data_IF_749701736268
#
_entry.id   IF_749701736268
#
_cell.length_a   1.000
_cell.length_b   1.000
_cell.length_c   1.000
_cell.angle_alpha   90.00
_cell.angle_beta   90.00
_cell.angle_gamma   90.00
#
_symmetry.space_group_name_H-M   'P 1'
#
loop_
_entity.id
_entity.type
_entity.pdbx_description
1 polymer ?
#
# COMPACT_ATOMS: atom_id res chain seq x y z
N UNK A 1 4.35 -15.81 -19.82
CA UNK A 1 2.83 -16.25 -19.97
C UNK A 1 1.99 -15.43 -19.42
N UNK A 2 0.94 -14.44 -19.78
CA UNK A 2 0.08 -14.11 -19.08
C UNK A 2 -1.02 -15.38 -18.72
N UNK A 3 -0.84 -15.83 -17.60
CA UNK A 3 -2.24 -17.23 -17.07
C UNK A 3 -3.09 -16.54 -16.45
N UNK A 4 -4.32 -17.10 -16.67
CA UNK A 4 -5.54 -16.81 -15.68
C UNK A 4 -4.82 -16.14 -13.97
N UNK A 5 -3.82 -17.06 -13.79
CA UNK A 5 -3.19 -16.83 -12.31
C UNK A 5 -2.74 -15.57 -12.10
N UNK A 6 -1.97 -15.23 -13.64
CA UNK A 6 -0.92 -13.29 -13.17
C UNK A 6 -2.40 -12.53 -13.20
N UNK A 7 -3.40 -12.70 -14.07
CA UNK A 7 -4.46 -11.73 -14.37
C UNK A 7 -5.43 -11.24 -12.40
N UNK A 8 -5.25 -12.65 -11.71
CA UNK A 8 -6.56 -12.65 -10.62
C UNK A 8 -5.11 -12.37 -9.50
N UNK A 9 -3.81 -12.54 -9.65
CA UNK A 9 -3.19 -11.36 -8.78
C UNK A 9 -2.92 -9.71 -9.02
N UNK A 10 -3.19 -9.39 -10.48
CA UNK A 10 -2.90 -8.34 -10.48
C UNK A 10 -4.82 -7.72 -10.27
N UNK A 11 -5.39 -8.16 -10.06
CA UNK A 11 -6.58 -7.81 -9.50
C UNK A 11 -6.64 -7.41 -8.50
N UNK A 12 -6.00 -8.23 -7.18
CA UNK A 12 -6.00 -8.28 -5.81
C UNK A 12 -4.75 -6.96 -5.91
N UNK A 13 -4.06 -6.95 -6.72
CA UNK A 13 -2.70 -5.60 -6.56
C UNK A 13 -3.91 -4.34 -6.77
N UNK A 14 -4.58 -4.39 -7.90
CA UNK A 14 -5.46 -2.92 -7.88
C UNK A 14 -6.36 -2.80 -6.51
N UNK A 15 -6.89 -4.06 -5.63
CA UNK A 15 -7.81 -3.76 -4.41
C UNK A 15 -7.22 -3.17 -3.53
N UNK A 16 -5.94 -3.58 -3.29
CA UNK A 16 -4.74 -3.41 -1.92
C UNK A 16 -4.46 -2.02 -2.38
N UNK A 17 -4.24 -1.47 -3.66
CA UNK A 17 -3.92 0.08 -3.87
C UNK A 17 -5.12 0.46 -3.63
N UNK A 18 -6.53 0.50 -3.53
CA UNK A 18 -7.37 1.35 -3.23
C UNK A 18 -7.42 1.28 -1.80
N UNK A 19 -7.46 0.00 -1.28
CA UNK A 19 -7.70 0.23 0.41
C UNK A 19 -6.39 1.09 0.82
N UNK A 20 -4.84 0.76 0.32
CA UNK A 20 -4.46 1.89 1.01
C UNK A 20 -4.52 3.74 0.67
N UNK A 21 -4.92 4.09 -0.45
CA UNK A 21 -5.52 5.15 -0.69
C UNK A 21 -6.39 5.70 -0.19
N UNK A 22 -7.33 4.79 0.10
CA UNK A 22 -8.40 4.84 0.76
C UNK A 22 -8.45 5.36 2.57
N UNK A 23 -7.49 4.66 2.79
CA UNK A 23 -7.18 5.04 4.22
C UNK A 23 -6.31 6.51 4.59
N UNK A 24 -5.45 6.72 3.78
CA UNK A 24 -4.77 7.73 2.93
C UNK A 24 -5.34 9.16 3.57
N UNK A 25 -6.36 8.75 2.25
CA UNK A 25 -7.30 10.12 2.63
C UNK A 25 -8.61 10.04 3.39
N UNK A 26 -8.79 9.13 4.00
CA UNK A 26 -9.78 9.03 5.29
C UNK A 26 -9.14 9.88 6.69
N UNK A 27 -7.81 9.29 6.35
CA UNK A 27 -7.13 9.93 7.62
C UNK A 27 -6.74 11.40 7.81
N UNK A 28 -6.56 11.66 6.49
CA UNK A 28 -5.45 13.02 5.94
C UNK A 28 -6.54 13.99 5.75
N UNK A 29 -8.18 13.84 5.06
CA UNK A 29 -9.05 14.95 4.54
C UNK A 29 -10.26 14.46 5.39
N UNK A 30 -10.59 13.51 5.81
CA UNK A 30 -11.91 13.06 6.31
C UNK A 30 -12.50 12.91 7.83
N UNK A 31 -10.99 12.31 8.54
CA UNK A 31 -10.89 12.68 9.97
C UNK A 31 -10.10 13.60 10.40
N UNK A 32 -10.61 14.79 11.35
CA UNK A 32 -10.31 15.85 12.09
C UNK A 32 -9.25 14.78 13.25
N UNK A 33 -8.48 14.59 13.51
CA UNK A 33 -7.13 14.63 13.86
C UNK A 33 -6.54 15.82 14.37
N UNK A 34 -6.10 15.81 15.94
CA UNK A 34 -5.85 16.90 16.33
C UNK A 34 -4.93 18.44 15.36
N UNK A 35 -3.62 17.67 14.51
CA UNK A 35 -2.65 18.17 13.73
C UNK A 35 -2.87 17.33 12.26
N UNK A 36 -2.72 18.08 11.40
CA UNK A 36 -2.22 17.45 10.19
C UNK A 36 -0.77 16.34 10.15
N UNK A 37 -0.04 16.23 11.22
CA UNK A 37 1.04 16.29 10.99
C UNK A 37 1.05 14.64 11.85
N UNK A 38 -0.10 15.02 13.07
CA UNK A 38 -0.47 13.46 13.41
C UNK A 38 -1.26 12.32 12.72
N UNK A 39 -1.85 13.38 11.86
CA UNK A 39 -2.72 12.18 11.21
C UNK A 39 -1.92 11.36 10.34
N UNK A 40 -1.18 12.26 9.42
CA UNK A 40 -0.09 11.91 8.85
C UNK A 40 0.78 10.81 9.16
N UNK A 41 1.37 11.01 10.43
CA UNK A 41 2.10 9.80 11.36
C UNK A 41 1.34 8.82 11.56
N UNK A 42 0.20 9.24 11.84
CA UNK A 42 -0.88 7.79 12.28
C UNK A 42 -1.24 7.32 11.02
N UNK A 43 -1.51 7.58 10.11
CA UNK A 43 -1.78 6.86 8.40
C UNK A 43 -0.72 6.22 8.34
N UNK A 44 0.63 6.90 8.02
CA UNK A 44 1.92 5.99 7.29
C UNK A 44 2.32 5.19 8.30
N UNK A 45 2.24 5.08 9.86
CA UNK A 45 2.37 4.24 10.60
C UNK A 45 1.38 3.45 10.43
N UNK A 46 0.25 3.04 10.12
CA UNK A 46 -0.67 2.29 10.00
C UNK A 46 -0.32 1.38 8.23
N UNK A 47 -0.03 2.22 7.09
CA UNK A 47 0.45 1.84 5.85
C UNK A 47 1.37 1.11 5.92
N UNK A 48 2.50 1.57 7.02
CA UNK A 48 3.33 0.49 7.11
C UNK A 48 3.63 -1.03 7.49
N UNK A 49 2.76 -0.98 8.97
CA UNK A 49 2.08 -2.38 9.25
C UNK A 49 1.60 -3.36 8.67
N UNK A 50 0.64 -2.22 7.96
CA UNK A 50 -0.85 -3.13 6.93
C UNK A 50 0.70 -3.67 5.37
N UNK A 51 2.04 -2.65 4.97
CA UNK A 51 2.23 -3.11 4.06
C UNK A 51 3.59 -4.76 4.06
N UNK A 52 4.17 -4.52 5.41
CA UNK A 52 4.90 -5.31 6.51
C UNK A 52 4.22 -6.43 6.41
N UNK A 53 3.17 -6.86 7.26
CA UNK A 53 2.48 -7.90 7.26
C UNK A 53 2.19 -8.48 6.24
N UNK A 54 1.38 -7.77 5.08
CA UNK A 54 0.90 -8.21 3.65
C UNK A 54 2.56 -8.85 2.64
N UNK A 55 3.41 -8.45 3.11
CA UNK A 55 4.44 -8.83 2.17
C UNK A 55 5.64 -9.30 3.21
N UNK A 56 5.30 -10.07 4.06
CA UNK A 56 5.64 -11.17 5.01
C UNK A 56 5.03 -12.07 4.41
N UNK A 57 3.85 -12.34 4.61
CA UNK A 57 2.87 -13.33 4.59
C UNK A 57 3.18 -13.79 3.22
N UNK A 58 3.13 -12.96 2.24
CA UNK A 58 3.22 -13.19 0.71
C UNK A 58 4.70 -14.07 0.73
N UNK A 59 5.84 -13.11 1.16
CA UNK A 59 7.07 -14.00 0.99
C UNK A 59 7.15 -15.37 1.84
N UNK A 60 6.43 -15.40 2.85
CA UNK A 60 6.13 -16.77 3.67
C UNK A 60 5.52 -17.67 2.46
N UNK A 61 4.67 -17.31 1.86
CA UNK A 61 3.47 -18.04 0.99
C UNK A 61 3.98 -18.54 -0.29
N UNK A 62 5.70 -17.41 -0.83
CA UNK A 62 6.16 -18.07 -1.74
C UNK A 62 7.65 -19.22 -1.24
N UNK A 63 7.52 -18.93 -0.09
CA UNK A 63 8.62 -19.99 0.19
C UNK A 63 8.31 -21.29 0.59
N UNK A 64 7.29 -21.19 1.07
CA UNK A 64 6.64 -22.66 1.45
C UNK A 64 5.67 -23.84 0.46
N UNK A 65 5.06 -22.68 -0.82
CA UNK A 65 4.60 -22.97 -1.69
C UNK A 65 5.62 -23.98 -2.51
N UNK A 66 4.41 -25.23 -3.06
CA UNK A 66 4.87 -26.66 -3.42
C UNK A 66 3.97 -25.94 -5.03
N UNK A 67 3.09 -24.79 -5.75
CA UNK A 67 2.89 -25.11 -6.82
C UNK A 67 3.18 -24.28 -7.67
N UNK A 68 3.67 -24.19 -8.36
CA UNK A 68 4.26 -23.21 -9.83
C UNK A 68 2.96 -22.09 -9.72
N UNK A 69 1.99 -22.51 -9.83
CA UNK A 69 0.76 -21.53 -10.07
C UNK A 69 0.97 -20.25 -9.13
N UNK A 70 1.31 -20.82 -7.65
CA UNK A 70 0.76 -20.03 -6.53
C UNK A 70 2.30 -19.15 -6.23
N UNK A 71 3.40 -19.45 -6.95
CA UNK A 71 4.67 -19.17 -6.66
C UNK A 71 4.53 -17.63 -7.88
N UNK A 72 3.91 -18.39 -8.75
CA UNK A 72 4.20 -17.26 -10.00
C UNK A 72 2.93 -15.83 -9.23
N UNK A 73 1.96 -16.09 -8.64
CA UNK A 73 1.08 -15.44 -8.08
C UNK A 73 1.64 -14.46 -7.32
N UNK A 74 2.56 -14.88 -5.86
CA UNK A 74 3.05 -14.44 -4.71
C UNK A 74 4.33 -13.78 -5.23
N UNK A 75 5.04 -14.15 -6.49
CA UNK A 75 5.44 -12.76 -7.48
C UNK A 75 5.37 -12.12 -7.73
N UNK A 76 3.90 -12.14 -8.21
CA UNK A 76 3.59 -11.05 -8.50
C UNK A 76 3.49 -9.87 -7.74
N UNK A 77 2.30 -10.46 -7.04
CA UNK A 77 2.03 -9.74 -5.67
C UNK A 77 3.11 -9.07 -4.73
N UNK A 78 4.26 -9.97 -4.67
CA UNK A 78 5.32 -8.99 -4.09
C UNK A 78 5.91 -7.99 -4.79
N UNK A 79 5.97 -8.11 -5.99
CA UNK A 79 6.84 -6.97 -6.81
C UNK A 79 5.45 -6.00 -6.99
N UNK A 80 4.26 -6.38 -6.91
CA UNK A 80 3.84 -5.58 -7.44
C UNK A 80 3.45 -4.18 -5.56
N UNK A 81 3.55 -5.02 -5.08
CA UNK A 81 3.12 -4.06 -3.48
C UNK A 81 3.94 -3.54 -3.03
N UNK A 82 5.31 -3.69 -3.71
CA UNK A 82 6.71 -3.15 -3.29
C UNK A 82 6.91 -1.57 -3.85
N UNK A 83 6.33 -1.85 -5.26
CA UNK A 83 5.66 -0.97 -5.85
C UNK A 83 5.22 0.02 -5.76
N UNK A 84 3.69 -0.20 -5.29
CA UNK A 84 2.62 0.05 -4.78
C UNK A 84 3.29 1.10 -3.58
N UNK A 85 3.82 0.41 -2.49
CA UNK A 85 4.42 0.93 -0.89
C UNK A 85 5.07 2.11 -1.68
N UNK A 86 6.54 2.15 -2.41
CA UNK A 86 6.99 3.67 -2.60
C UNK A 86 5.75 4.30 -3.22
N UNK A 87 5.06 4.26 -4.08
CA UNK A 87 4.03 4.88 -4.69
C UNK A 87 3.12 5.96 -3.84
N UNK A 88 2.56 4.80 -2.75
CA UNK A 88 1.44 5.43 -1.64
C UNK A 88 2.27 5.87 -0.41
N UNK A 89 3.30 5.07 -0.14
CA UNK A 89 3.59 5.93 1.07
C UNK A 89 5.15 6.80 1.30
N UNK A 90 5.75 6.81 0.45
CA UNK A 90 6.99 7.65 0.15
C UNK A 90 6.26 8.60 -0.58
N UNK A 91 5.86 8.50 -1.82
CA UNK A 91 5.98 9.39 -3.18
C UNK A 91 4.22 10.27 -2.75
N UNK A 92 3.30 9.66 -2.90
CA UNK A 92 2.00 10.02 -2.53
C UNK A 92 1.82 11.01 -1.33
N UNK A 93 1.69 10.31 -0.05
CA UNK A 93 1.49 10.72 1.47
C UNK A 93 2.86 11.89 1.82
N UNK A 94 3.59 12.11 0.84
CA UNK A 94 4.53 12.87 1.31
C UNK A 94 4.56 14.11 0.41
N UNK A 95 3.86 13.83 -0.75
CA UNK A 95 3.53 15.02 -1.72
C UNK A 95 2.38 15.84 -0.87
N UNK A 96 1.26 14.85 0.15
CA UNK A 96 0.43 15.69 0.34
C UNK A 96 0.59 16.19 1.77
N UNK A 97 1.32 15.83 2.85
CA UNK A 97 2.19 16.25 3.76
C UNK A 97 2.34 17.58 3.35
N UNK A 98 3.35 17.84 2.24
CA UNK A 98 4.03 19.14 1.58
C UNK A 98 2.51 20.22 1.10
N UNK A 99 1.74 19.66 0.58
CA UNK A 99 0.35 20.42 0.02
C UNK A 99 0.23 21.06 1.24
N UNK A 100 -0.56 20.06 2.14
CA UNK A 100 -1.07 20.29 3.74
C UNK A 100 -0.58 21.80 3.86
N UNK A 101 0.66 21.76 4.01
CA UNK A 101 1.29 22.89 4.93
C UNK A 101 2.01 23.50 3.92
N UNK A 102 1.84 23.73 2.77
CA UNK A 102 2.11 25.04 1.86
C UNK A 102 0.12 25.87 1.92
N UNK A 103 -0.45 25.01 2.30
CA UNK A 103 -2.14 25.74 2.62
C UNK A 103 -2.05 26.17 3.72
N UNK A 104 -1.32 26.26 4.99
CA UNK A 104 -1.60 26.67 6.30
C UNK A 104 -0.97 27.73 6.43
N UNK A 105 -0.21 28.29 5.40
CA UNK A 105 0.77 29.46 4.96
C UNK A 105 0.26 30.42 4.19
N UNK A 106 -0.76 30.60 4.09
CA UNK A 106 -1.65 31.62 3.84
C UNK A 106 -3.18 32.12 4.73
#
# INVERSE_FOLDING_TARGET
ELTQATIAALLMLIGYSVDSNILLTTKLLRRKEDTVEEAYFSAVSTGFTMSTTTLGALASLWIVSQAEVIDMIAAVLIFGLLADFMNTWILNAGVLRWYIQRGERK
#
